data_IF_092988217735
#
_entry.id   IF_092988217735
#
_cell.length_a   1.000
_cell.length_b   1.000
_cell.length_c   1.000
_cell.angle_alpha   90.00
_cell.angle_beta   90.00
_cell.angle_gamma   90.00
#
_symmetry.space_group_name_H-M   'P 1'
#
loop_
_entity.id
_entity.type
_entity.pdbx_description
1 polymer ?
#
# COMPACT_ATOMS: atom_id res chain seq x y z
N UNK A 1 22.93 -5.79 -7.97
CA UNK A 1 22.09 -5.67 -8.77
C UNK A 1 21.64 -6.87 -8.69
N UNK A 2 19.92 -7.42 -8.33
CA UNK A 2 19.76 -8.58 -8.25
C UNK A 2 18.20 -8.44 -7.85
N UNK A 3 17.67 -7.21 -7.73
CA UNK A 3 16.67 -7.00 -7.25
C UNK A 3 15.35 -6.90 -8.58
N UNK A 4 14.42 -7.55 -8.31
CA UNK A 4 13.70 -8.05 -9.71
C UNK A 4 12.67 -6.53 -10.10
N UNK A 5 12.64 -5.81 -9.30
CA UNK A 5 12.08 -4.60 -9.25
C UNK A 5 12.72 -3.25 -9.17
N UNK A 6 14.07 -3.48 -9.40
CA UNK A 6 15.20 -2.95 -9.89
C UNK A 6 15.54 -1.57 -9.32
N UNK A 7 15.17 -1.91 -7.91
CA UNK A 7 15.14 -1.09 -6.44
C UNK A 7 16.72 -0.40 -6.14
N UNK A 8 17.02 0.41 -6.06
CA UNK A 8 18.29 0.64 -5.66
C UNK A 8 18.06 0.28 -3.88
N UNK A 9 19.01 -0.85 -3.93
CA UNK A 9 18.59 -1.20 -2.11
C UNK A 9 19.48 -0.27 -1.34
N UNK A 10 20.64 -0.46 -1.41
CA UNK A 10 21.92 0.27 -1.01
C UNK A 10 21.56 1.75 -0.45
N UNK A 11 20.66 2.70 -1.51
CA UNK A 11 20.35 3.87 -1.34
C UNK A 11 19.35 4.19 -0.08
N UNK A 12 18.24 2.93 0.18
CA UNK A 12 17.27 3.34 1.05
C UNK A 12 17.36 2.99 2.33
N UNK A 13 18.71 2.06 2.27
CA UNK A 13 19.25 1.73 3.16
C UNK A 13 20.17 2.72 3.73
N UNK A 14 20.67 3.48 3.02
CA UNK A 14 21.82 4.71 3.24
C UNK A 14 20.88 5.93 4.02
N UNK A 15 19.51 5.83 3.74
CA UNK A 15 18.24 6.96 4.06
C UNK A 15 17.96 6.35 5.07
N UNK A 16 17.68 5.44 5.32
CA UNK A 16 17.54 4.61 6.90
C UNK A 16 18.62 5.37 8.13
N UNK A 17 19.68 4.29 7.55
CA UNK A 17 21.21 4.85 8.62
C UNK A 17 20.99 6.26 8.77
N UNK A 18 20.56 7.38 7.67
CA UNK A 18 20.90 8.63 7.94
C UNK A 18 19.53 9.52 8.92
N UNK A 19 18.42 8.59 9.10
CA UNK A 19 17.00 8.73 10.02
C UNK A 19 16.31 9.42 8.97
N UNK A 20 16.65 9.11 7.74
CA UNK A 20 15.43 10.05 6.43
C UNK A 20 14.62 8.78 6.22
N UNK A 21 13.40 8.63 7.13
CA UNK A 21 12.77 7.62 6.87
C UNK A 21 11.65 8.02 5.86
N UNK A 22 11.44 8.55 5.20
CA UNK A 22 10.30 8.91 4.12
C UNK A 22 11.00 9.27 2.86
N UNK A 23 12.28 9.16 3.04
CA UNK A 23 13.06 8.87 1.99
C UNK A 23 13.62 7.63 1.51
N UNK A 24 13.76 6.84 2.53
CA UNK A 24 13.93 5.03 2.20
C UNK A 24 12.26 4.98 2.32
N UNK A 25 11.12 5.19 2.78
CA UNK A 25 10.26 4.72 2.72
C UNK A 25 9.48 5.06 1.07
N UNK A 26 9.89 5.94 0.26
CA UNK A 26 9.78 6.35 -1.35
C UNK A 26 10.57 5.26 -1.94
N UNK A 27 12.05 5.38 -1.84
CA UNK A 27 12.63 4.45 -2.51
C UNK A 27 12.67 3.07 -2.69
N UNK A 28 11.64 2.49 -1.37
CA UNK A 28 11.53 1.03 -0.88
C UNK A 28 10.40 0.56 -1.09
N UNK A 29 9.39 1.72 -1.84
CA UNK A 29 7.49 1.67 -2.06
C UNK A 29 7.62 0.17 -2.49
N UNK A 30 8.41 -0.13 -3.57
CA UNK A 30 7.49 -1.18 -5.03
C UNK A 30 8.59 -2.33 -4.47
N UNK A 31 8.99 -2.30 -3.27
CA UNK A 31 9.59 -3.55 -2.91
C UNK A 31 8.30 -4.61 -2.36
N UNK A 32 9.03 -6.25 -3.49
CA UNK A 32 7.89 -7.01 -3.49
C UNK A 32 8.09 -7.75 -2.21
N UNK A 33 8.86 -7.59 -1.08
CA UNK A 33 9.95 -8.83 -0.37
C UNK A 33 10.34 -10.06 -0.42
N UNK A 34 10.97 -10.33 -1.57
CA UNK A 34 11.34 -11.17 -2.21
C UNK A 34 12.19 -12.15 -1.66
N UNK A 35 13.44 -11.08 -0.59
CA UNK A 35 14.28 -11.40 0.26
C UNK A 35 15.67 -11.50 0.01
N UNK A 36 15.39 -11.53 -1.40
CA UNK A 36 16.95 -11.39 -2.33
C UNK A 36 18.05 -10.86 -1.80
N UNK A 37 17.91 -9.63 -1.50
CA UNK A 37 19.27 -8.61 -1.11
C UNK A 37 19.50 -8.95 0.02
N UNK A 38 18.48 -9.59 1.17
CA UNK A 38 18.59 -9.99 2.24
C UNK A 38 19.85 -11.17 2.41
N UNK A 39 19.36 -12.47 1.36
CA UNK A 39 20.39 -13.60 1.49
C UNK A 39 21.66 -13.33 1.23
N UNK A 40 22.21 -12.01 0.14
CA UNK A 40 23.32 -11.77 -0.23
C UNK A 40 24.09 -10.72 1.00
N UNK A 41 23.29 -10.32 1.37
CA UNK A 41 23.86 -9.29 2.75
C UNK A 41 25.28 -9.71 3.54
N UNK A 42 26.45 -9.80 3.41
CA UNK A 42 27.71 -10.33 4.33
C UNK A 42 27.35 -9.20 5.56
N UNK A 43 26.51 -8.63 5.81
CA UNK A 43 26.30 -8.24 6.90
C UNK A 43 25.24 -8.48 7.71
N UNK A 44 24.20 -9.41 7.44
CA UNK A 44 22.61 -10.58 8.08
C UNK A 44 22.05 -9.17 8.28
N UNK A 45 21.96 -8.19 7.25
CA UNK A 45 20.80 -7.16 6.93
C UNK A 45 19.58 -7.74 6.55
N UNK A 46 18.42 -7.34 6.89
CA UNK A 46 17.06 -8.11 5.99
C UNK A 46 16.53 -6.20 5.77
N UNK A 47 17.14 -6.48 4.65
CA UNK A 47 16.84 -4.66 4.09
C UNK A 47 15.10 -4.73 3.39
N UNK A 48 14.68 -5.67 3.16
CA UNK A 48 12.98 -5.25 2.82
C UNK A 48 12.59 -5.03 4.27
N UNK A 49 12.77 -5.38 5.41
CA UNK A 49 12.23 -5.24 6.72
C UNK A 49 12.39 -3.77 7.04
N UNK A 50 13.49 -3.49 6.98
CA UNK A 50 13.93 -1.82 7.12
C UNK A 50 13.28 -0.96 6.21
N UNK A 51 12.84 -1.30 5.15
CA UNK A 51 12.23 -0.82 4.15
C UNK A 51 10.20 -0.80 4.93
N UNK A 52 10.27 -1.79 5.16
CA UNK A 52 8.84 -1.88 5.62
C UNK A 52 8.50 -0.95 6.75
N UNK A 53 9.56 -1.39 7.90
CA UNK A 53 9.47 -0.31 9.02
C UNK A 53 9.33 0.84 8.92
N UNK A 54 10.47 1.65 7.97
CA UNK A 54 9.85 2.59 7.41
C UNK A 54 8.95 3.11 6.68
N UNK A 55 8.47 2.72 6.03
CA UNK A 55 7.17 2.85 5.72
C UNK A 55 6.05 2.99 6.10
N UNK A 56 5.91 2.11 7.45
CA UNK A 56 5.04 2.01 8.63
C UNK A 56 5.22 3.31 9.39
N UNK A 57 6.51 3.78 9.76
CA UNK A 57 6.86 4.85 10.35
C UNK A 57 6.49 6.33 9.76
N UNK A 58 6.95 6.05 8.35
CA UNK A 58 6.18 7.27 7.43
C UNK A 58 4.85 7.53 7.63
N UNK A 59 3.97 6.59 7.39
CA UNK A 59 2.60 6.82 7.36
C UNK A 59 2.10 6.90 8.66
N UNK A 60 2.95 7.09 9.82
CA UNK A 60 1.98 6.58 11.30
C UNK A 60 2.21 7.72 11.58
N UNK A 61 3.83 8.70 11.08
CA UNK A 61 4.22 9.76 12.51
C UNK A 61 4.95 11.25 10.89
N UNK A 62 4.77 10.45 9.55
CA UNK A 62 5.48 12.21 8.90
C UNK A 62 4.24 12.36 7.70
N UNK A 63 3.93 11.68 6.98
CA UNK A 63 2.59 11.93 5.82
C UNK A 63 1.45 12.11 6.56
N UNK A 64 0.53 13.18 6.83
CA UNK A 64 -0.71 13.36 7.40
C UNK A 64 -1.93 12.42 6.87
N UNK A 65 -2.48 11.97 7.40
CA UNK A 65 -3.51 11.10 7.75
C UNK A 65 -4.75 11.80 6.33
N UNK A 66 -5.14 10.95 5.47
CA UNK A 66 -5.83 11.44 4.38
C UNK A 66 -7.15 11.69 4.83
N UNK A 67 -7.64 13.06 4.92
CA UNK A 67 -8.89 13.01 5.46
C UNK A 67 -9.81 12.88 4.69
N UNK A 68 -9.99 12.39 3.26
CA UNK A 68 -11.21 11.56 2.66
C UNK A 68 -11.75 10.69 2.69
N UNK A 69 -10.54 9.67 3.01
CA UNK A 69 -10.50 8.45 3.52
C UNK A 69 -11.10 8.03 5.22
N UNK A 70 -10.62 8.98 5.87
CA UNK A 70 -11.17 8.92 7.04
C UNK A 70 -13.23 9.19 7.26
N UNK A 71 -13.26 10.11 6.65
CA UNK A 71 -14.52 10.39 6.04
C UNK A 71 -15.58 9.52 5.69
N UNK A 72 -15.25 8.77 4.32
CA UNK A 72 -15.45 7.27 4.27
C UNK A 72 -15.61 6.45 4.79
N UNK A 73 -14.56 6.24 5.76
CA UNK A 73 -14.82 5.18 7.22
C UNK A 73 -15.75 5.68 7.71
N UNK A 74 -16.07 6.76 8.29
CA UNK A 74 -16.91 7.51 9.02
C UNK A 74 -18.61 7.09 7.99
N UNK A 75 -18.54 7.21 7.24
CA UNK A 75 -19.74 7.12 6.42
C UNK A 75 -20.24 5.85 6.32
N UNK A 76 -19.47 5.11 6.37
CA UNK A 76 -19.57 3.18 6.50
C UNK A 76 -20.12 2.68 7.48
N UNK A 77 -18.90 3.39 8.60
CA UNK A 77 -19.73 2.90 9.99
C UNK A 77 -21.25 3.68 10.40
N UNK A 78 -21.48 4.76 10.04
CA UNK A 78 -22.93 5.31 10.19
C UNK A 78 -23.81 4.08 8.90
N UNK A 79 -23.29 3.58 8.35
CA UNK A 79 -24.20 2.90 7.48
C UNK A 79 -24.67 3.81 6.33
N UNK A 80 -24.18 4.76 5.74
CA UNK A 80 -24.82 5.22 4.81
C UNK A 80 -25.11 4.33 3.62
N UNK A 81 -24.17 3.61 3.11
CA UNK A 81 -23.95 2.59 1.78
C UNK A 81 -24.49 0.85 2.32
N UNK A 82 -25.50 0.80 3.56
CA UNK A 82 -26.47 -0.76 3.31
C UNK A 82 -27.22 -0.61 2.79
N UNK A 83 -27.80 0.09 3.01
CA UNK A 83 -29.28 0.00 2.27
C UNK A 83 -28.91 -0.22 -0.01
N UNK A 84 -27.76 0.37 -0.19
CA UNK A 84 -27.19 0.21 -1.73
C UNK A 84 -26.80 -1.38 -1.41
N UNK A 85 -25.71 -1.86 -0.54
CA UNK A 85 -25.44 -2.90 -0.37
C UNK A 85 -26.75 -3.93 -0.58
N UNK A 86 -27.26 -3.77 0.21
CA UNK A 86 -28.64 -4.89 0.26
C UNK A 86 -29.55 -4.83 -0.71
N UNK A 87 -29.67 -3.97 -1.57
CA UNK A 87 -30.36 -3.69 -2.81
C UNK A 87 -29.19 -4.62 -3.85
N UNK A 88 -27.74 -4.35 -3.47
CA UNK A 88 -26.73 -4.98 -5.13
C UNK A 88 -26.70 -6.45 -4.61
N UNK A 89 -27.27 -6.98 -3.28
CA UNK A 89 -26.76 -8.34 -2.55
C UNK A 89 -28.19 -8.85 -3.00
N UNK A 90 -29.76 -8.24 -3.07
CA UNK A 90 -31.18 -8.92 -3.44
C UNK A 90 -30.96 -8.90 -4.84
N UNK A 91 -30.13 -8.97 -6.14
CA UNK A 91 -30.58 -8.90 -7.23
C UNK A 91 -29.86 -10.47 -7.73
N UNK A 92 -30.56 -10.56 -8.79
CA UNK A 92 -30.00 -11.64 -9.93
C UNK A 92 -28.53 -11.71 -10.10
N UNK A 93 -27.23 -12.95 -10.45
CA UNK A 93 -26.39 -12.14 -10.95
C UNK A 93 -26.86 -11.88 -12.49
N UNK A 94 -27.68 -11.87 -13.48
CA UNK A 94 -27.83 -11.84 -14.52
C UNK A 94 -27.71 -9.87 -14.61
N UNK A 95 -28.69 -9.34 -13.18
CA UNK A 95 -28.49 -8.38 -13.57
C UNK A 95 -27.53 -7.71 -12.88
N UNK A 96 -26.61 -7.90 -12.13
CA UNK A 96 -25.15 -7.78 -11.26
C UNK A 96 -24.30 -7.92 -12.51
N UNK A 97 -24.14 -8.43 -13.58
CA UNK A 97 -23.39 -8.42 -14.58
C UNK A 97 -23.89 -7.43 -15.55
N UNK A 98 -25.17 -7.46 -15.51
CA UNK A 98 -25.48 -6.30 -16.80
C UNK A 98 -25.09 -4.47 -15.88
N UNK A 99 -25.31 -4.45 -14.93
CA UNK A 99 -24.35 -2.90 -13.77
C UNK A 99 -22.96 -3.19 -13.63
N UNK A 100 -21.94 -4.27 -13.69
CA UNK A 100 -20.96 -4.28 -14.08
C UNK A 100 -20.58 -4.27 -15.25
N UNK A 101 -20.99 -4.70 -16.53
CA UNK A 101 -20.38 -4.21 -17.77
C UNK A 101 -21.01 -2.80 -18.32
N UNK A 102 -22.21 -2.08 -17.24
CA UNK A 102 -22.45 -0.89 -17.81
C UNK A 102 -22.02 0.67 -17.22
N UNK A 103 -20.78 -0.52 -16.32
CA UNK A 103 -20.20 0.81 -14.99
C UNK A 103 -19.54 1.97 -15.94
N UNK A 104 -19.84 2.56 -15.44
CA UNK A 104 -18.47 3.96 -15.45
C UNK A 104 -17.16 3.31 -15.29
N UNK A 105 -16.04 3.53 -16.15
CA UNK A 105 -14.71 3.12 -15.96
C UNK A 105 -13.58 4.64 -15.42
N UNK A 106 -13.42 4.43 -14.78
CA UNK A 106 -12.24 5.99 -15.00
C UNK A 106 -11.53 5.36 -15.40
N UNK A 107 -10.65 6.49 -16.03
CA UNK A 107 -9.50 6.57 -17.41
C UNK A 107 -8.39 7.12 -16.81
#
# INVERSE_FOLDING_TARGET
KGCPQSLNVMQYIAYAQRGDFKKCAEESFDCIGCGICASRCPAGISHPMVGELARRLNGKYIVPKAEHLKNRVEEIHEGKFDDLIEQVMGKPIDEIQELYNNREIEK
#
